data_IF_233499542017
#
_entry.id   IF_233499542017
#
_cell.length_a   1.000
_cell.length_b   1.000
_cell.length_c   1.000
_cell.angle_alpha   90.00
_cell.angle_beta   90.00
_cell.angle_gamma   90.00
#
_symmetry.space_group_name_H-M   'P 1'
#
loop_
_entity.id
_entity.type
_entity.pdbx_description
1 polymer ?
#
# COMPACT_ATOMS: atom_id res chain seq x y z
N UNK A 1 -19.21 -20.75 -4.28
CA UNK A 1 -18.48 -19.55 -5.20
C UNK A 1 -17.24 -19.50 -4.42
N UNK A 2 -16.20 -20.17 -4.96
CA UNK A 2 -14.85 -20.39 -4.72
C UNK A 2 -14.23 -19.02 -4.21
N UNK A 3 -13.25 -18.76 -3.32
CA UNK A 3 -12.40 -17.67 -2.68
C UNK A 3 -11.24 -17.82 -4.02
N UNK A 4 -11.16 -16.92 -4.48
CA UNK A 4 -9.80 -16.75 -5.60
C UNK A 4 -9.07 -15.57 -5.04
N UNK A 5 -7.40 -15.71 -5.27
CA UNK A 5 -6.82 -14.77 -5.35
C UNK A 5 -6.75 -14.14 -6.44
N UNK A 6 -6.32 -12.86 -6.64
CA UNK A 6 -5.82 -12.36 -8.16
C UNK A 6 -3.99 -11.96 -7.54
N UNK A 7 -3.12 -12.35 -8.40
CA UNK A 7 -1.76 -12.57 -8.47
C UNK A 7 -0.84 -11.26 -9.27
N UNK A 8 -1.69 -10.21 -9.50
CA UNK A 8 -1.09 -9.51 -10.68
C UNK A 8 -0.02 -8.32 -9.61
N UNK A 9 0.65 -8.53 -10.52
CA UNK A 9 1.65 -7.52 -10.22
C UNK A 9 1.55 -6.14 -10.01
N UNK A 10 1.45 -5.46 -9.34
CA UNK A 10 1.15 -3.75 -8.81
C UNK A 10 2.71 -3.17 -8.63
N UNK A 11 3.30 -2.44 -9.40
CA UNK A 11 4.06 -1.22 -9.36
C UNK A 11 3.70 -0.08 -8.36
N UNK A 12 4.39 -0.47 -7.51
CA UNK A 12 4.27 0.78 -6.18
C UNK A 12 5.63 1.21 -5.86
N UNK A 13 5.31 2.84 -5.75
CA UNK A 13 7.00 3.21 -5.05
C UNK A 13 6.94 3.20 -3.69
N UNK A 14 8.16 2.93 -3.15
CA UNK A 14 8.41 2.83 -1.75
C UNK A 14 8.81 4.48 -0.99
N UNK A 15 9.39 5.56 -1.79
CA UNK A 15 9.72 6.70 -1.59
C UNK A 15 8.67 7.54 -2.47
N UNK A 16 8.19 9.10 -1.86
CA UNK A 16 7.63 9.79 -2.43
C UNK A 16 6.23 9.47 -3.44
N UNK A 17 5.54 8.61 -2.95
CA UNK A 17 4.38 8.48 -3.67
C UNK A 17 3.47 9.42 -3.66
N UNK A 18 2.95 10.21 -4.64
CA UNK A 18 2.34 11.50 -4.77
C UNK A 18 1.30 10.81 -5.26
N UNK A 19 -0.18 11.34 -4.46
CA UNK A 19 -1.78 10.69 -4.72
C UNK A 19 -2.45 12.26 -4.92
N UNK A 20 -1.59 12.88 -5.68
CA UNK A 20 -2.16 14.45 -6.42
C UNK A 20 -3.29 14.12 -7.76
N UNK A 21 -3.19 13.09 -8.55
CA UNK A 21 -4.48 12.64 -9.13
C UNK A 21 -5.58 12.31 -8.72
N UNK A 22 -5.59 12.22 -7.32
CA UNK A 22 -6.99 11.84 -6.29
C UNK A 22 -7.32 13.01 -5.67
N UNK A 23 -6.60 14.28 -5.66
CA UNK A 23 -6.48 15.52 -4.96
C UNK A 23 -8.54 15.43 -4.98
N UNK A 24 -9.45 15.26 -5.96
CA UNK A 24 -10.70 15.60 -6.50
C UNK A 24 -11.47 14.73 -4.93
N UNK A 25 -11.36 13.83 -4.78
CA UNK A 25 -11.64 12.83 -3.75
C UNK A 25 -10.68 12.76 -2.14
N UNK A 26 -9.86 14.02 -2.15
CA UNK A 26 -9.24 13.97 -0.82
C UNK A 26 -10.36 14.74 0.27
N UNK A 27 -10.29 14.16 1.30
CA UNK A 27 -10.42 15.21 2.39
C UNK A 27 -10.11 16.93 2.09
N UNK A 28 -11.00 17.71 2.24
CA UNK A 28 -10.90 18.73 2.10
C UNK A 28 -10.75 19.41 3.59
N UNK A 29 -10.82 18.87 4.51
CA UNK A 29 -10.55 19.21 5.78
C UNK A 29 -8.68 19.39 6.82
N UNK A 30 -7.86 19.03 5.15
CA UNK A 30 -6.72 19.41 5.39
C UNK A 30 -6.33 20.30 4.57
N UNK A 31 -5.76 21.76 5.07
CA UNK A 31 -5.95 23.27 4.56
C UNK A 31 -3.94 23.26 4.39
N UNK A 32 -3.25 21.78 4.38
CA UNK A 32 -2.16 21.60 3.85
C UNK A 32 -1.56 21.49 2.33
N UNK A 33 -0.09 21.35 2.20
CA UNK A 33 0.32 20.98 1.01
C UNK A 33 0.37 19.57 0.52
N UNK A 34 -0.27 19.27 -0.49
CA UNK A 34 -1.21 17.59 -0.65
C UNK A 34 0.27 16.37 0.06
N UNK A 35 -0.28 15.68 0.69
CA UNK A 35 0.89 15.23 1.20
C UNK A 35 1.54 14.22 0.45
N UNK A 36 2.60 13.84 0.74
CA UNK A 36 3.39 12.55 0.01
C UNK A 36 3.76 11.64 0.63
N UNK A 37 3.91 10.12 0.55
CA UNK A 37 4.02 9.07 1.24
C UNK A 37 4.88 8.64 0.76
N UNK A 38 5.69 7.99 2.06
CA UNK A 38 6.65 7.11 2.12
C UNK A 38 6.44 5.54 2.71
N UNK A 39 6.73 4.70 1.94
CA UNK A 39 6.21 3.05 2.54
C UNK A 39 7.14 2.68 3.27
N UNK A 40 6.80 2.35 4.88
CA UNK A 40 7.28 1.74 6.05
C UNK A 40 6.88 0.63 6.23
N UNK A 41 5.83 -0.02 5.57
CA UNK A 41 5.52 -1.51 5.88
C UNK A 41 4.83 -2.51 4.89
N UNK A 42 4.92 -3.67 4.82
CA UNK A 42 3.76 -4.21 4.02
C UNK A 42 3.59 -5.72 4.05
N UNK A 43 2.28 -5.91 4.23
CA UNK A 43 1.60 -7.29 4.61
C UNK A 43 1.54 -7.94 3.18
N UNK A 44 2.67 -8.98 3.34
CA UNK A 44 2.64 -10.08 2.33
C UNK A 44 2.07 -11.50 2.21
N UNK A 45 1.04 -11.81 1.35
CA UNK A 45 0.51 -12.96 1.32
C UNK A 45 1.51 -13.76 0.43
N UNK A 46 1.42 -14.98 0.56
CA UNK A 46 1.83 -16.33 -0.47
C UNK A 46 1.23 -17.41 -0.33
N UNK A 47 0.80 -17.99 -1.41
CA UNK A 47 -0.02 -19.07 -1.42
C UNK A 47 -1.54 -18.87 -1.93
N UNK A 48 -2.46 -19.44 -1.70
CA UNK A 48 -4.22 -19.14 -2.56
C UNK A 48 -4.90 -18.43 -1.54
N UNK A 49 -6.17 -18.37 -1.88
CA UNK A 49 -7.16 -18.19 -0.43
C UNK A 49 -7.67 -19.03 0.10
N UNK A 50 -7.08 -20.45 0.40
CA UNK A 50 -7.47 -21.34 1.08
C UNK A 50 -6.58 -21.63 1.79
N UNK A 51 -5.12 -21.67 1.69
CA UNK A 51 -3.97 -22.31 2.02
C UNK A 51 -3.10 -21.07 1.71
N UNK A 52 -2.26 -20.30 2.92
CA UNK A 52 -1.50 -19.78 2.32
C UNK A 52 -0.72 -18.70 3.78
N UNK A 53 0.06 -17.93 3.76
CA UNK A 53 1.14 -17.52 5.15
C UNK A 53 1.39 -15.98 4.32
N UNK A 54 1.20 -15.08 5.90
CA UNK A 54 1.55 -14.21 6.06
C UNK A 54 3.03 -13.73 6.43
N UNK A 55 3.31 -12.78 5.55
CA UNK A 55 4.82 -12.10 6.33
C UNK A 55 4.46 -10.10 6.34
N UNK A 56 5.17 -10.00 7.21
CA UNK A 56 5.21 -8.74 6.98
C UNK A 56 6.86 -8.08 6.66
N UNK A 57 7.15 -7.02 5.80
CA UNK A 57 8.52 -6.35 5.81
C UNK A 57 8.07 -4.52 6.34
N UNK A 58 8.93 -4.46 7.15
CA UNK A 58 8.99 -2.87 7.74
C UNK A 58 10.41 -2.72 8.02
N UNK A 59 10.55 -1.02 7.44
CA UNK A 59 11.28 0.00 7.64
C UNK A 59 11.87 0.11 9.47
N UNK A 60 12.24 -0.21 9.64
CA UNK A 60 13.25 0.61 10.51
C UNK A 60 13.18 1.90 10.97
N UNK A 61 12.65 2.42 11.93
CA UNK A 61 12.33 4.09 11.77
C UNK A 61 13.85 4.38 12.18
N UNK A 62 14.93 3.42 12.32
CA UNK A 62 16.35 4.57 12.79
C UNK A 62 17.72 4.29 11.71
N UNK A 63 17.08 3.29 10.69
CA UNK A 63 17.65 3.42 9.45
C UNK A 63 16.86 4.25 8.29
#
# INVERSE_FOLDING_TARGET
RGRTKLNTHVDFPIINLKLDDLADVMSTSYEGPVPTYNLFGISNHSGTAYSGHYTAQCKHPFT
#
